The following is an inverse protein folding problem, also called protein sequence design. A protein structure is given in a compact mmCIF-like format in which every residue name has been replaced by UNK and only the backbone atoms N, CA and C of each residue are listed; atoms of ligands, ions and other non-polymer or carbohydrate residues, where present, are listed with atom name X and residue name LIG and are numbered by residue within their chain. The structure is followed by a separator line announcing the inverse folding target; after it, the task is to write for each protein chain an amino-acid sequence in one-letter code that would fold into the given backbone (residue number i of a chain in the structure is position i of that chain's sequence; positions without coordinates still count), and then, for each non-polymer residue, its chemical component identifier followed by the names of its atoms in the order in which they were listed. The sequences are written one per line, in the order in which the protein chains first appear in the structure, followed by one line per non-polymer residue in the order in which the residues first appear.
data_IF_795860330709
#
_entry.id   IF_795860330709
#
_cell.length_a   1.000
_cell.length_b   1.000
_cell.length_c   1.000
_cell.angle_alpha   90.00
_cell.angle_beta   90.00
_cell.angle_gamma   90.00
#
_symmetry.space_group_name_H-M   'P 1'
#
loop_
_entity.id
_entity.type
_entity.pdbx_description
1 polymer ?
#
# COMPACT_ATOMS: atom_id res chain seq x y z
N UNK A 1 -34.88 -45.00 -22.79
CA UNK A 1 -33.90 -45.82 -21.77
C UNK A 1 -32.19 -44.90 -21.84
N UNK A 2 -31.54 -44.68 -23.02
CA UNK A 2 -30.35 -43.75 -23.00
C UNK A 2 -30.71 -42.48 -22.36
N UNK A 3 -31.63 -42.33 -23.08
CA UNK A 3 -32.27 -40.60 -22.56
C UNK A 3 -32.57 -40.56 -21.10
N UNK A 4 -33.09 -41.36 -20.23
CA UNK A 4 -33.41 -41.55 -19.13
C UNK A 4 -32.37 -41.53 -18.20
N UNK A 5 -31.10 -42.30 -18.50
CA UNK A 5 -30.01 -42.77 -17.68
C UNK A 5 -29.46 -41.21 -17.74
N UNK A 6 -29.24 -40.20 -18.56
CA UNK A 6 -28.80 -39.21 -18.93
C UNK A 6 -29.26 -38.00 -18.10
N UNK A 7 -30.59 -37.91 -17.83
CA UNK A 7 -31.24 -36.87 -16.97
C UNK A 7 -31.13 -37.52 -15.80
N UNK A 8 -31.54 -38.85 -15.29
CA UNK A 8 -30.92 -38.94 -13.95
C UNK A 8 -29.37 -38.93 -13.35
N UNK A 9 -28.54 -39.01 -14.34
CA UNK A 9 -27.15 -38.32 -13.93
C UNK A 9 -26.81 -37.06 -13.59
N UNK A 10 -27.50 -36.02 -15.02
CA UNK A 10 -27.78 -34.64 -14.64
C UNK A 10 -28.16 -34.31 -13.42
N UNK A 11 -29.18 -35.06 -12.93
CA UNK A 11 -30.23 -34.43 -11.91
C UNK A 11 -29.66 -34.73 -10.39
N UNK A 12 -28.62 -36.06 -10.90
CA UNK A 12 -28.07 -36.19 -9.50
C UNK A 12 -26.91 -35.20 -9.00
N UNK A 13 -25.95 -34.87 -10.35
CA UNK A 13 -24.80 -34.17 -10.47
C UNK A 13 -24.90 -32.77 -9.96
N UNK A 14 -26.25 -32.09 -10.53
CA UNK A 14 -26.70 -31.05 -10.04
C UNK A 14 -27.40 -31.01 -8.64
N UNK A 15 -27.56 -32.12 -7.76
CA UNK A 15 -28.57 -32.06 -6.56
C UNK A 15 -27.30 -32.02 -5.76
N UNK A 16 -26.14 -32.79 -6.17
CA UNK A 16 -24.98 -32.81 -5.47
C UNK A 16 -23.78 -31.44 -5.51
N UNK A 17 -24.21 -30.47 -6.54
CA UNK A 17 -23.61 -29.34 -6.36
C UNK A 17 -24.28 -28.36 -5.49
N UNK A 18 -25.79 -28.36 -5.52
CA UNK A 18 -26.54 -27.60 -4.85
C UNK A 18 -26.47 -27.44 -3.33
N UNK A 19 -25.66 -29.14 -2.74
CA UNK A 19 -25.68 -29.40 -1.30
C UNK A 19 -24.31 -28.54 -0.76
N UNK A 20 -23.14 -28.36 -1.33
CA UNK A 20 -21.74 -27.98 -1.00
C UNK A 20 -21.47 -26.42 -0.66
N UNK A 21 -22.84 -25.60 -1.48
CA UNK A 21 -22.77 -23.95 -1.49
C UNK A 21 -23.38 -23.44 -0.33
N UNK A 22 -23.52 -23.73 1.32
CA UNK A 22 -23.62 -23.10 2.09
C UNK A 22 -22.97 -21.93 2.11
N UNK A 23 -24.04 -21.20 1.98
CA UNK A 23 -23.37 -19.78 1.85
C UNK A 23 -22.22 -19.29 3.03
N UNK A 24 -21.19 -19.23 3.27
CA UNK A 24 -20.16 -18.97 4.45
C UNK A 24 -20.21 -17.64 4.12
N UNK A 25 -20.64 -17.23 5.15
CA UNK A 25 -20.68 -15.29 5.77
C UNK A 25 -19.45 -15.43 5.76
N UNK A 26 -18.85 -14.52 4.83
CA UNK A 26 -17.70 -13.55 4.17
C UNK A 26 -17.40 -12.66 5.71
N UNK A 27 -16.22 -13.50 6.58
CA UNK A 27 -16.08 -12.15 7.47
C UNK A 27 -15.83 -11.48 6.87
N UNK A 28 -15.49 -10.10 7.59
CA UNK A 28 -15.12 -9.09 6.79
C UNK A 28 -13.80 -8.80 6.94
N UNK A 29 -12.94 -9.32 6.20
CA UNK A 29 -11.36 -9.33 6.41
C UNK A 29 -11.12 -7.66 7.11
N UNK A 30 -10.37 -7.56 8.57
CA UNK A 30 -10.15 -6.57 8.32
C UNK A 30 -9.37 -6.09 7.53
N UNK A 31 -9.42 -4.87 7.23
CA UNK A 31 -8.94 -4.41 5.80
C UNK A 31 -7.18 -3.24 6.95
N UNK A 32 -6.28 -3.95 7.54
CA UNK A 32 -4.90 -3.55 8.07
C UNK A 32 -4.65 -2.47 6.98
N UNK A 33 -5.03 -1.33 7.00
CA UNK A 33 -4.27 0.00 6.81
C UNK A 33 -3.17 0.17 6.63
N UNK A 34 -2.22 -0.74 5.58
CA UNK A 34 -1.11 -0.47 5.61
C UNK A 34 -0.36 0.96 5.17
N UNK A 35 0.35 1.74 6.47
CA UNK A 35 0.21 3.60 5.98
C UNK A 35 1.37 3.62 5.49
N UNK A 36 1.19 3.88 4.10
CA UNK A 36 2.60 3.70 3.37
C UNK A 36 3.85 4.67 3.82
N UNK A 37 4.84 4.61 3.94
CA UNK A 37 6.17 5.21 4.81
C UNK A 37 6.08 6.89 3.62
N UNK A 38 5.64 7.05 2.51
CA UNK A 38 5.61 8.17 1.56
C UNK A 38 4.57 8.79 2.24
N UNK A 39 3.47 8.19 2.65
CA UNK A 39 2.30 9.48 3.10
C UNK A 39 2.55 9.89 4.51
N UNK A 40 3.29 8.91 5.44
CA UNK A 40 4.09 9.47 6.89
C UNK A 40 5.08 10.70 6.69
N UNK A 41 5.73 9.97 5.67
CA UNK A 41 6.73 11.49 5.34
C UNK A 41 5.92 12.63 4.89
N UNK A 42 4.74 12.85 3.88
CA UNK A 42 4.00 13.45 3.63
C UNK A 42 3.22 14.54 4.20
N UNK A 43 2.78 13.61 5.74
CA UNK A 43 2.34 14.17 6.93
C UNK A 43 3.60 14.78 7.79
N UNK A 44 4.47 14.36 7.80
CA UNK A 44 5.56 15.21 8.39
C UNK A 44 5.69 16.48 7.67
N UNK A 45 6.05 16.63 6.69
CA UNK A 45 6.59 18.07 5.79
C UNK A 45 5.15 18.92 5.98
N UNK A 46 3.90 18.19 5.79
CA UNK A 46 2.73 18.90 6.33
C UNK A 46 2.83 19.69 7.53
N UNK A 47 2.95 19.31 8.75
CA UNK A 47 2.77 19.54 9.90
C UNK A 47 4.32 20.75 10.61
N UNK A 48 5.58 19.82 9.75
CA UNK A 48 6.72 20.48 10.25
C UNK A 48 7.26 21.76 9.31
N UNK A 49 6.32 21.56 8.26
CA UNK A 49 7.00 22.28 6.84
C UNK A 49 8.43 21.76 6.20
N UNK A 50 9.20 23.04 5.96
CA UNK A 50 10.31 22.28 5.15
C UNK A 50 11.54 22.15 6.16
N UNK A 51 12.05 21.17 5.92
CA UNK A 51 13.28 20.12 6.94
C UNK A 51 14.21 19.63 6.01
N UNK A 52 15.34 19.24 6.69
CA UNK A 52 16.47 18.48 6.17
C UNK A 52 16.10 17.25 5.31
N UNK A 53 16.59 16.61 4.55
CA UNK A 53 16.42 15.02 4.12
C UNK A 53 17.26 14.46 5.15
N UNK A 54 17.89 14.64 6.59
CA UNK A 54 18.82 13.37 7.20
C UNK A 54 17.32 14.04 8.63
N UNK A 55 17.23 14.64 8.74
CA UNK A 55 15.88 15.27 9.81
C UNK A 55 14.63 14.39 9.42
N UNK A 56 14.43 14.63 8.18
CA UNK A 56 13.42 13.67 7.55
C UNK A 56 13.11 12.11 7.41
N UNK A 57 14.65 12.03 7.58
CA UNK A 57 14.86 10.81 7.22
C UNK A 57 14.80 9.85 8.78
N UNK A 58 15.38 10.48 9.70
CA UNK A 58 15.18 10.15 11.19
C UNK A 58 13.82 10.15 12.04
N UNK A 59 13.01 10.83 11.37
CA UNK A 59 11.63 10.76 12.00
C UNK A 59 10.93 9.64 11.48
N UNK A 60 11.46 8.88 9.74
CA UNK A 60 10.48 7.89 8.94
C UNK A 60 11.12 6.38 9.90
N UNK A 61 12.25 6.54 9.26
CA UNK A 61 13.13 5.62 10.39
C UNK A 61 12.33 4.89 11.70
N UNK A 62 12.12 6.05 12.76
CA UNK A 62 11.68 5.60 13.69
C UNK A 62 10.37 4.46 13.52
N UNK A 63 9.46 4.78 12.71
CA UNK A 63 8.43 4.36 12.56
C UNK A 63 8.60 2.94 11.04
N UNK A 64 9.41 3.00 10.45
CA UNK A 64 9.60 2.04 9.40
C UNK A 64 11.13 1.12 9.90
N UNK A 65 11.35 0.64 10.65
CA UNK A 65 12.83 0.45 10.96
C UNK A 65 13.81 -0.22 10.22
N UNK A 66 12.84 -1.08 8.75
CA UNK A 66 12.98 -1.80 7.73
C UNK A 66 13.61 -0.61 6.36
N UNK A 67 13.06 0.78 6.58
CA UNK A 67 14.01 1.22 5.81
C UNK A 67 15.05 2.00 6.04
N UNK A 68 15.84 1.72 4.93
CA UNK A 68 17.09 2.10 4.26
C UNK A 68 17.11 3.55 3.48
N UNK A 69 18.31 4.13 4.22
CA UNK A 69 18.55 5.15 2.80
C UNK A 69 18.38 5.02 1.94
N UNK A 70 18.81 4.25 0.72
CA UNK A 70 18.35 4.16 -0.68
C UNK A 70 17.01 4.08 -0.85
N UNK A 71 15.92 3.28 0.05
CA UNK A 71 14.92 3.33 -0.49
C UNK A 71 13.94 4.74 0.23
N UNK A 72 14.46 5.48 1.13
CA UNK A 72 14.06 6.64 1.42
C UNK A 72 14.86 7.91 -0.08
N UNK A 73 15.33 7.82 -0.21
CA UNK A 73 16.09 8.61 -1.41
C UNK A 73 15.52 8.26 -2.81
N UNK A 74 14.73 7.23 -2.85
CA UNK A 74 13.86 6.51 -4.09
C UNK A 74 12.60 7.28 -3.62
N UNK A 75 12.65 7.18 -2.88
CA UNK A 75 10.81 7.46 -1.76
C UNK A 75 10.62 9.04 -2.47
N UNK A 76 11.63 10.36 -1.75
CA UNK A 76 11.86 11.35 -2.37
C UNK A 76 11.95 11.48 -3.70
N UNK A 77 13.14 10.76 -4.56
CA UNK A 77 12.74 10.84 -6.17
C UNK A 77 11.72 10.99 -6.47
N UNK A 78 10.95 9.81 -6.35
CA UNK A 78 9.29 9.52 -6.68
C UNK A 78 8.03 10.66 -6.55
N UNK A 79 8.63 11.34 -5.44
CA UNK A 79 7.57 12.12 -5.20
C UNK A 79 8.04 13.76 -5.58
N UNK A 80 8.88 13.65 -5.64
CA UNK A 80 9.31 14.99 -6.32
C UNK A 80 8.95 14.87 -8.16
N UNK A 81 9.14 13.74 -8.60
CA UNK A 81 8.61 13.54 -10.15
C UNK A 81 7.29 13.54 -10.13
N UNK A 82 6.71 13.08 -9.31
CA UNK A 82 5.17 13.32 -9.37
C UNK A 82 4.40 14.59 -8.69
N UNK A 83 5.82 15.51 -8.62
CA UNK A 83 5.25 16.74 -8.06
C UNK A 83 4.64 17.52 -6.66
N UNK A 84 4.99 16.11 -5.81
CA UNK A 84 3.98 16.20 -4.42
C UNK A 84 5.49 17.05 -3.38
N UNK A 85 6.60 16.87 -3.64
CA UNK A 85 7.58 17.77 -3.00
C UNK A 85 8.41 18.05 -4.09
N UNK A 86 9.16 19.12 -3.24
CA UNK A 86 10.73 19.71 -3.88
C UNK A 86 12.24 19.23 -3.11
N UNK A 87 13.37 19.08 -3.88
CA UNK A 87 14.20 19.35 -3.01
C UNK A 87 15.26 20.16 -3.50
N UNK A 88 15.59 20.46 -2.63
CA UNK A 88 17.08 22.01 -3.00
C UNK A 88 18.19 21.82 -2.27
N UNK A 89 19.32 21.61 -2.87
CA UNK A 89 20.43 21.36 -2.45
C UNK A 89 21.04 22.57 -1.48
N UNK A 90 20.87 22.26 -0.15
CA UNK A 90 21.58 23.22 0.31
C UNK A 90 23.27 23.12 0.54
N UNK A 91 24.02 21.97 0.73
CA UNK A 91 25.75 21.91 1.08
C UNK A 91 25.76 20.44 0.06
N UNK A 92 27.02 20.23 0.01
CA UNK A 92 27.22 18.91 -0.31
C UNK A 92 26.75 17.75 0.85
N UNK A 93 26.01 16.88 0.18
CA UNK A 93 24.99 15.84 0.26
C UNK A 93 24.22 16.03 1.66
N UNK A 94 23.64 17.44 1.28
CA UNK A 94 22.39 17.98 2.60
C UNK A 94 21.94 18.79 1.69
N UNK A 95 20.01 18.83 1.37
CA UNK A 95 19.19 18.48 0.96
C UNK A 95 17.86 19.52 2.32
N UNK A 96 17.11 20.39 1.65
CA UNK A 96 15.95 20.82 2.15
C UNK A 96 14.97 20.27 1.30
N UNK A 97 13.88 19.75 1.91
CA UNK A 97 12.79 18.91 1.41
C UNK A 97 11.70 19.91 1.53
N UNK A 98 10.68 20.13 1.16
CA UNK A 98 9.05 20.98 1.17
C UNK A 98 7.83 20.44 0.37
N UNK A 99 6.94 20.64 0.56
CA UNK A 99 5.85 20.26 -0.18
C UNK A 99 5.74 21.36 -1.33
N UNK A 100 5.08 20.99 -2.24
CA UNK A 100 4.59 21.84 -3.60
C UNK A 100 3.13 22.50 -2.75
N UNK A 101 3.31 23.70 -2.82
CA UNK A 101 1.89 24.59 -3.14
C UNK A 101 1.29 24.43 -4.05
#
# INVERSE_FOLDING_TARGET
MVQELYAAVEAGAEASYASHVKRGAVMPMKLWKTHPAYYTLLEILKKKGATTDTELFEHISEKFNDLGFKDFNEMLMRLEIAGKIRTTSLTRGKKRVELIA
#
